data_IF_006261233345
#
_entry.id   IF_006261233345
#
_cell.length_a   1.000
_cell.length_b   1.000
_cell.length_c   1.000
_cell.angle_alpha   90.00
_cell.angle_beta   90.00
_cell.angle_gamma   90.00
#
_symmetry.space_group_name_H-M   'P 1'
#
loop_
_entity.id
_entity.type
_entity.pdbx_description
1 polymer ?
#
# COMPACT_ATOMS: atom_id res chain seq x y z
N UNK A 1 -5.72 -9.79 -2.36
CA UNK A 1 -7.08 -8.94 -2.58
C UNK A 1 -6.46 -7.53 -3.09
N UNK A 2 -7.44 -6.72 -3.14
CA UNK A 2 -6.74 -5.09 -3.69
C UNK A 2 -6.32 -5.05 -4.93
N UNK A 3 -6.77 -6.11 -5.57
CA UNK A 3 -5.85 -6.89 -7.26
C UNK A 3 -5.63 -5.37 -8.03
N UNK A 4 -6.63 -4.62 -7.85
CA UNK A 4 -6.88 -3.24 -8.48
C UNK A 4 -6.40 -2.01 -7.89
N UNK A 5 -5.77 -1.88 -6.45
CA UNK A 5 -5.19 -1.14 -5.98
C UNK A 5 -3.80 -0.65 -6.24
N UNK A 6 -3.26 -0.11 -5.66
CA UNK A 6 -1.56 0.33 -6.63
C UNK A 6 -0.25 -1.00 -6.05
N UNK A 7 -0.24 -1.40 -4.63
CA UNK A 7 0.65 -2.35 -4.66
C UNK A 7 -0.08 -3.83 -5.08
N UNK A 8 -1.32 -4.08 -4.67
CA UNK A 8 -2.10 -5.34 -4.87
C UNK A 8 -2.00 -5.69 -6.73
N UNK A 9 -1.74 -4.39 -7.50
CA UNK A 9 -1.87 -4.29 -9.01
C UNK A 9 -0.26 -4.86 -9.12
N UNK A 10 0.87 -3.87 -8.51
CA UNK A 10 2.22 -4.55 -8.79
C UNK A 10 2.58 -6.11 -8.29
N UNK A 11 2.05 -6.46 -7.28
CA UNK A 11 2.45 -7.84 -6.71
C UNK A 11 1.62 -8.34 -7.66
N UNK A 12 0.26 -8.83 -8.05
CA UNK A 12 0.04 -9.26 -8.74
C UNK A 12 0.65 -9.69 -10.11
N UNK A 13 1.13 -8.42 -10.94
CA UNK A 13 2.05 -8.54 -11.79
C UNK A 13 3.61 -9.39 -11.56
N UNK A 14 3.74 -8.64 -10.88
CA UNK A 14 5.95 -9.99 -10.49
C UNK A 14 5.16 -10.88 -10.20
N UNK A 15 3.60 -12.07 -9.73
CA UNK A 15 3.52 -12.80 -9.44
C UNK A 15 3.40 -13.39 -10.90
N UNK A 16 2.22 -12.95 -11.44
CA UNK A 16 2.16 -13.52 -12.72
C UNK A 16 3.36 -14.02 -13.96
N UNK A 17 4.36 -12.50 -13.61
CA UNK A 17 6.21 -13.07 -14.92
C UNK A 17 6.35 -13.77 -13.83
N UNK A 18 6.50 -14.12 -12.63
CA UNK A 18 7.00 -15.55 -11.65
C UNK A 18 5.95 -16.84 -11.97
N UNK A 19 5.14 -16.74 -12.78
CA UNK A 19 4.42 -18.19 -13.46
C UNK A 19 3.32 -18.43 -12.21
N UNK A 20 3.44 -17.94 -11.44
CA UNK A 20 1.87 -17.94 -10.26
C UNK A 20 0.29 -18.05 -11.41
N UNK A 21 -0.35 -18.55 -10.55
CA UNK A 21 -1.77 -18.52 -10.66
C UNK A 21 -2.20 -17.20 -9.55
N UNK A 22 -3.01 -16.24 -10.33
CA UNK A 22 -3.32 -15.17 -9.37
C UNK A 22 -5.25 -15.10 -9.21
N UNK A 23 -5.41 -15.25 -8.20
CA UNK A 23 -6.84 -14.78 -8.17
C UNK A 23 -7.20 -13.85 -7.68
N UNK A 24 -7.37 -12.33 -8.50
CA UNK A 24 -7.33 -11.36 -8.02
C UNK A 24 -8.96 -10.97 -7.43
N UNK A 25 -8.98 -10.14 -6.26
CA UNK A 25 -10.15 -9.59 -5.58
C UNK A 25 -10.11 -7.88 -5.65
N UNK A 26 -11.16 -7.34 -5.86
CA UNK A 26 -11.09 -5.55 -5.69
C UNK A 26 -12.94 -5.61 -5.95
N UNK A 27 -13.65 -4.63 -5.14
CA UNK A 27 -14.28 -3.89 -5.04
C UNK A 27 -14.87 -2.94 -6.64
N UNK A 28 -13.55 -2.14 -6.70
CA UNK A 28 -13.02 -1.08 -7.52
C UNK A 28 -14.22 0.06 -6.76
N UNK A 29 -14.24 0.61 -5.39
CA UNK A 29 -14.75 1.43 -4.96
C UNK A 29 -13.90 2.92 -5.56
N UNK A 30 -14.80 3.70 -5.53
CA UNK A 30 -14.85 5.10 -5.71
C UNK A 30 -13.96 6.45 -5.01
N UNK A 31 -13.38 5.47 -4.19
CA UNK A 31 -12.05 6.26 -2.74
C UNK A 31 -10.93 7.06 -3.83
N UNK A 32 -11.10 6.96 -4.38
CA UNK A 32 -10.05 7.75 -5.58
C UNK A 32 -10.55 7.46 -7.28
N UNK A 33 -10.40 8.29 -8.19
CA UNK A 33 -10.87 7.81 -9.74
C UNK A 33 -10.71 6.45 -10.07
N UNK A 34 -11.24 6.16 -10.59
CA UNK A 34 -12.06 4.30 -10.69
C UNK A 34 -11.09 4.13 -12.37
N UNK A 35 -10.69 5.15 -12.99
CA UNK A 35 -9.70 4.67 -14.33
C UNK A 35 -8.54 4.31 -14.29
N UNK A 36 -7.39 4.84 -12.49
CA UNK A 36 -6.87 3.97 -12.53
C UNK A 36 -6.39 2.67 -12.17
N UNK A 37 -7.56 2.32 -11.60
CA UNK A 37 -7.63 0.96 -10.92
C UNK A 37 -8.45 0.48 -12.33
N UNK A 38 -9.44 0.64 -13.27
CA UNK A 38 -9.44 0.04 -14.89
C UNK A 38 -7.96 -0.17 -15.33
N UNK A 39 -7.32 0.97 -15.55
CA UNK A 39 -6.37 1.09 -16.39
C UNK A 39 -5.34 -0.68 -15.64
N UNK A 40 -5.06 -0.63 -14.89
CA UNK A 40 -4.11 -1.50 -13.83
C UNK A 40 -4.88 -3.02 -14.26
N UNK A 41 -6.41 -3.16 -13.61
CA UNK A 41 -6.90 -4.29 -14.20
C UNK A 41 -6.56 -4.39 -15.16
N UNK A 42 -6.64 -4.05 -16.44
CA UNK A 42 -6.50 -4.26 -17.82
C UNK A 42 -5.28 -4.44 -18.36
N UNK A 43 -4.72 -4.32 -17.55
CA UNK A 43 -2.91 -4.86 -18.02
C UNK A 43 -2.56 -6.37 -16.73
N UNK A 44 -3.74 -6.59 -16.12
CA UNK A 44 -3.55 -7.72 -15.24
C UNK A 44 -4.19 -8.84 -15.80
N UNK A 45 -5.60 -8.32 -16.81
CA UNK A 45 -6.34 -9.25 -17.39
C UNK A 45 -5.91 -9.86 -18.83
N UNK A 46 -4.53 -9.07 -18.84
CA UNK A 46 -3.92 -10.07 -20.44
C UNK A 46 -3.06 -11.19 -20.70
N UNK A 47 -3.05 -11.50 -18.76
CA UNK A 47 -2.31 -12.29 -18.33
C UNK A 47 -3.05 -13.70 -18.64
N UNK A 48 -2.95 -14.98 -18.89
CA UNK A 48 -4.00 -16.31 -18.85
C UNK A 48 -3.98 -16.82 -17.92
N UNK A 49 -3.45 -16.75 -16.81
CA UNK A 49 -3.10 -17.33 -15.55
C UNK A 49 -3.98 -16.12 -14.57
N UNK A 50 -4.34 -15.26 -14.68
CA UNK A 50 -4.72 -13.64 -13.73
C UNK A 50 -6.59 -14.49 -14.05
N UNK A 51 -7.28 -14.20 -12.61
CA UNK A 51 -8.44 -14.41 -12.58
C UNK A 51 -9.27 -13.74 -11.89
N UNK A 52 -10.13 -12.65 -12.03
CA UNK A 52 -10.39 -11.52 -11.45
C UNK A 52 -11.81 -11.97 -10.68
N UNK A 53 -12.07 -11.47 -9.34
CA UNK A 53 -13.51 -11.34 -8.82
C UNK A 53 -13.70 -9.89 -8.12
N UNK A 54 -15.01 -9.29 -9.38
CA UNK A 54 -15.32 -7.69 -8.57
C UNK A 54 -16.19 -7.81 -7.36
N UNK A 55 -15.63 -8.28 -6.10
CA UNK A 55 -16.07 -8.39 -4.84
C UNK A 55 -15.19 -7.55 -3.74
N UNK A 56 -16.22 -7.19 -2.78
CA UNK A 56 -15.81 -6.58 -1.49
C UNK A 56 -15.62 -7.65 -0.68
N UNK A 57 -14.29 -7.30 0.24
CA UNK A 57 -14.02 -8.33 1.22
C UNK A 57 -14.52 -7.94 2.22
N UNK A 58 -15.97 -7.18 2.50
CA UNK A 58 -16.68 -7.15 3.28
C UNK A 58 -18.01 -8.55 3.67
N UNK A 59 -18.01 -9.04 1.82
CA UNK A 59 -18.70 -9.66 2.19
C UNK A 59 -18.50 -11.12 1.86
N UNK A 60 -18.39 -11.71 3.19
CA UNK A 60 -17.90 -12.89 3.16
C UNK A 60 -18.52 -14.29 2.38
N UNK A 61 -19.96 -13.92 2.11
CA UNK A 61 -20.67 -14.75 1.46
C UNK A 61 -20.23 -15.07 0.22
N UNK A 62 -19.84 -13.70 -0.61
CA UNK A 62 -19.64 -13.69 -1.90
C UNK A 62 -18.20 -14.27 -2.21
N UNK A 63 -16.92 -13.80 -1.13
CA UNK A 63 -15.71 -14.75 -1.15
C UNK A 63 -15.81 -16.02 -0.59
N UNK A 64 -16.40 -16.42 -0.23
CA UNK A 64 -16.73 -17.99 0.08
C UNK A 64 -16.58 -18.83 -1.45
N UNK A 65 -17.52 -18.00 -2.55
CA UNK A 65 -17.99 -18.45 -3.96
C UNK A 65 -16.07 -19.07 -4.47
N UNK A 66 -15.18 -17.59 -3.97
CA UNK A 66 -13.92 -17.63 -4.76
C UNK A 66 -13.32 -19.39 -4.09
N UNK A 67 -13.38 -19.25 -2.99
CA UNK A 67 -12.44 -20.36 -2.22
C UNK A 67 -13.12 -21.65 -2.52
N UNK A 68 -14.47 -21.93 -2.79
CA UNK A 68 -15.05 -22.90 -3.90
C UNK A 68 -14.74 -23.45 -5.08
N UNK A 69 -14.26 -22.49 -5.61
CA UNK A 69 -13.65 -22.56 -7.33
C UNK A 69 -12.51 -22.78 -7.66
N UNK A 70 -11.72 -22.23 -6.47
CA UNK A 70 -10.44 -21.87 -6.37
C UNK A 70 -9.80 -23.14 -5.30
N UNK A 71 -8.37 -23.79 -5.41
CA UNK A 71 -7.59 -23.92 -4.20
C UNK A 71 -6.66 -22.86 -4.33
N UNK A 72 -6.60 -22.15 -3.48
CA UNK A 72 -5.88 -20.93 -2.19
C UNK A 72 -4.52 -21.38 -1.82
N UNK A 73 -3.67 -21.42 -2.34
CA UNK A 73 -2.37 -21.77 -1.31
C UNK A 73 -1.83 -20.41 -0.35
N UNK A 74 -2.37 -19.75 -1.07
CA UNK A 74 -1.59 -18.15 0.07
C UNK A 74 -2.73 -16.38 -0.14
N UNK A 75 -2.78 -16.40 0.95
CA UNK A 75 -3.62 -14.74 0.70
C UNK A 75 -2.95 -13.33 0.70
N UNK A 76 -2.64 -12.92 0.14
CA UNK A 76 -1.72 -11.86 0.03
C UNK A 76 -2.89 -10.55 0.23
N UNK A 77 -3.35 -10.13 1.62
CA UNK A 77 -4.52 -9.06 1.75
C UNK A 77 -3.79 -7.43 1.45
N UNK A 78 -4.15 -6.70 0.34
CA UNK A 78 -3.50 -5.22 0.40
C UNK A 78 -4.89 -4.67 0.41
N UNK A 79 -5.69 -5.46 0.37
CA UNK A 79 -7.28 -4.68 0.00
C UNK A 79 -7.46 -3.88 1.55
N UNK A 80 -7.87 -2.45 1.47
CA UNK A 80 -7.80 -1.81 2.44
C UNK A 80 -8.57 -0.24 2.05
N UNK A 81 -9.36 0.57 3.18
CA UNK A 81 -8.96 2.16 3.60
C UNK A 81 -8.00 2.45 4.11
N UNK A 82 -7.44 3.36 3.48
CA UNK A 82 -6.07 3.94 3.78
C UNK A 82 -6.43 5.53 3.48
N UNK A 83 -5.37 6.17 4.51
CA UNK A 83 -5.60 7.65 4.63
C UNK A 83 -6.07 8.23 5.94
N UNK A 84 -5.04 8.52 6.20
CA UNK A 84 -5.11 9.22 7.71
C UNK A 84 -6.55 9.85 8.19
N UNK A 85 -6.39 11.07 7.12
CA UNK A 85 -7.45 12.20 6.76
C UNK A 85 -8.81 11.92 6.88
N UNK A 86 -9.06 11.38 5.87
CA UNK A 86 -10.26 10.73 5.35
C UNK A 86 -10.84 9.34 6.45
N UNK A 87 -10.42 9.23 7.03
CA UNK A 87 -10.30 8.36 8.24
C UNK A 87 -11.51 9.06 9.41
N UNK A 88 -10.62 10.31 9.55
CA UNK A 88 -11.45 11.07 10.71
C UNK A 88 -13.23 11.70 10.12
N UNK A 89 -13.04 11.57 8.65
CA UNK A 89 -14.87 11.82 8.10
C UNK A 89 -15.34 10.78 8.32
N UNK A 90 -15.16 9.57 8.27
CA UNK A 90 -15.61 8.29 7.94
C UNK A 90 -14.76 7.69 8.51
N UNK A 91 -15.18 7.15 9.91
CA UNK A 91 -14.54 6.07 10.70
C UNK A 91 -14.97 4.06 10.34
N UNK A 92 -15.95 4.70 10.14
CA UNK A 92 -16.88 3.13 10.01
C UNK A 92 -16.58 2.07 9.14
N UNK A 93 -15.87 2.81 7.44
CA UNK A 93 -15.64 2.03 6.28
C UNK A 93 -14.12 1.58 6.68
N UNK A 94 -13.68 1.95 7.64
CA UNK A 94 -12.12 1.93 7.66
C UNK A 94 -12.47 0.51 8.48
N UNK A 95 -13.20 0.43 9.61
CA UNK A 95 -13.32 -0.75 10.36
C UNK A 95 -13.85 -2.22 9.84
N UNK A 96 -14.31 -1.65 9.09
CA UNK A 96 -15.16 -2.45 7.97
C UNK A 96 -14.62 -3.33 7.27
N UNK A 97 -14.12 -2.09 6.28
CA UNK A 97 -12.82 -2.80 5.35
C UNK A 97 -11.92 -3.58 6.46
N UNK A 98 -11.03 -2.81 6.97
CA UNK A 98 -9.75 -3.13 7.34
C UNK A 98 -9.73 -3.99 8.66
N UNK A 99 -10.83 -4.30 9.00
CA UNK A 99 -11.10 -5.07 10.24
C UNK A 99 -11.55 -6.23 10.31
N UNK A 100 -12.86 -5.72 9.84
CA UNK A 100 -14.14 -7.15 9.48
C UNK A 100 -14.13 -8.25 7.87
N UNK A 101 -13.05 -7.37 7.38
CA UNK A 101 -12.93 -7.72 6.06
C UNK A 101 -11.66 -8.42 5.84
N UNK A 102 -11.14 -8.13 7.09
CA UNK A 102 -9.98 -9.41 7.86
C UNK A 102 -10.37 -10.45 8.34
N UNK A 103 -11.04 -10.42 8.79
CA UNK A 103 -11.75 -11.09 9.68
C UNK A 103 -12.45 -12.15 8.95
N UNK A 104 -12.99 -11.92 7.31
CA UNK A 104 -14.27 -12.86 6.87
C UNK A 104 -12.49 -13.55 5.84
N UNK A 105 -11.85 -13.18 5.51
CA UNK A 105 -10.86 -13.74 5.42
C UNK A 105 -9.64 -14.77 5.54
N UNK A 106 -9.65 -14.30 6.76
CA UNK A 106 -9.47 -15.54 8.22
C UNK A 106 -10.23 -16.66 8.27
N UNK A 107 -11.25 -16.41 8.16
CA UNK A 107 -12.61 -17.50 8.96
C UNK A 107 -12.34 -18.42 7.23
N UNK A 108 -12.24 -17.31 6.26
CA UNK A 108 -12.27 -18.25 4.81
C UNK A 108 -11.04 -19.04 4.94
N UNK A 109 -10.17 -18.59 4.96
CA UNK A 109 -8.54 -19.62 5.06
C UNK A 109 -8.69 -20.52 6.11
N UNK A 110 -9.39 -20.94 7.36
CA UNK A 110 -9.57 -21.49 8.38
C UNK A 110 -10.07 -22.51 7.58
N UNK A 111 -11.21 -22.12 7.62
CA UNK A 111 -12.43 -23.20 6.74
C UNK A 111 -11.89 -24.23 5.82
N UNK A 112 -10.99 -23.28 4.64
CA UNK A 112 -11.08 -24.14 3.65
C UNK A 112 -9.15 -24.36 3.60
N UNK A 113 -8.54 -24.24 4.93
CA UNK A 113 -7.54 -24.64 5.05
C UNK A 113 -6.28 -24.03 4.30
N UNK A 114 -6.28 -22.55 4.05
CA UNK A 114 -5.81 -21.72 3.76
C UNK A 114 -4.46 -21.71 4.43
N UNK A 115 -3.25 -21.55 4.18
CA UNK A 115 -2.08 -22.09 5.31
C UNK A 115 -1.40 -20.39 5.61
N UNK A 116 -1.23 -19.89 4.61
CA UNK A 116 -0.44 -18.70 4.36
C UNK A 116 -0.98 -17.70 4.42
N UNK A 117 -0.93 -15.73 5.23
CA UNK A 117 -1.16 -15.30 5.32
C UNK A 117 -0.46 -14.24 4.94
N UNK A 118 0.06 -13.16 3.96
CA UNK A 118 0.55 -12.05 3.99
C UNK A 118 -0.76 -10.69 4.57
N UNK A 119 -0.05 -9.74 5.17
CA UNK A 119 -0.73 -8.82 5.53
C UNK A 119 -0.41 -7.60 5.44
N UNK A 120 -0.85 -6.18 4.38
CA UNK A 120 -0.79 -4.96 4.49
C UNK A 120 -1.05 -4.20 5.72
N UNK A 121 0.04 -3.63 6.59
CA UNK A 121 -0.24 -3.22 7.62
C UNK A 121 0.29 -1.46 7.37
N UNK A 122 0.67 -0.66 7.96
CA UNK A 122 1.11 0.80 8.03
C UNK A 122 2.03 1.17 9.55
N UNK A 123 3.08 2.02 9.06
CA UNK A 123 3.93 2.45 9.49
C UNK A 123 2.73 3.67 10.30
N UNK A 124 1.88 4.44 10.23
CA UNK A 124 1.15 4.86 10.66
C UNK A 124 0.75 4.42 12.13
N UNK A 125 1.30 3.15 12.82
CA UNK A 125 1.04 3.01 14.17
C UNK A 125 2.03 3.44 14.93
N UNK A 126 2.88 3.80 14.59
CA UNK A 126 4.46 4.67 15.34
C UNK A 126 3.79 5.65 15.18
N UNK A 127 3.52 6.56 15.46
CA UNK A 127 2.85 7.97 15.27
C UNK A 127 3.40 8.08 17.13
N UNK A 128 4.07 8.81 16.79
CA UNK A 128 4.24 9.29 18.81
C UNK A 128 5.80 8.74 19.18
N UNK A 129 6.49 7.60 17.93
CA UNK A 129 7.24 6.55 18.71
C UNK A 129 8.78 7.09 18.52
N UNK A 130 9.83 7.13 18.79
CA UNK A 130 11.35 7.32 18.48
C UNK A 130 11.79 6.59 17.33
N UNK A 131 12.34 6.96 16.48
CA UNK A 131 12.57 6.62 14.85
C UNK A 131 13.99 6.58 15.33
N UNK A 132 14.97 5.63 14.51
CA UNK A 132 14.11 5.01 13.74
C UNK A 132 12.97 3.89 14.02
N UNK A 133 11.73 3.67 13.38
CA UNK A 133 10.73 2.38 13.74
C UNK A 133 11.36 1.31 13.96
N UNK A 134 11.18 0.42 14.89
CA UNK A 134 11.73 -1.07 14.68
C UNK A 134 10.33 -1.65 15.12
N UNK A 135 9.78 -2.99 14.90
CA UNK A 135 8.25 -3.42 15.01
C UNK A 135 8.60 -4.04 16.28
N UNK A 136 8.98 -3.90 17.40
CA UNK A 136 9.27 -3.84 18.71
C UNK A 136 8.81 -2.96 19.38
N UNK A 137 8.37 -2.06 18.90
CA UNK A 137 7.96 -0.42 19.23
C UNK A 137 6.71 -0.41 19.48
N UNK A 138 5.85 -0.08 20.86
CA UNK A 138 4.82 -0.04 21.50
C UNK A 138 3.66 0.62 20.00
N UNK A 139 2.58 0.01 19.81
CA UNK A 139 1.49 0.37 18.80
C UNK A 139 0.17 0.52 19.52
N UNK A 140 0.17 0.84 20.70
CA UNK A 140 -1.28 -0.07 21.20
C UNK A 140 -1.98 1.55 21.11
N UNK A 141 -1.27 2.70 20.82
CA UNK A 141 -2.12 3.57 21.20
C UNK A 141 -1.87 4.49 19.98
N UNK A 142 -2.68 3.51 18.74
CA UNK A 142 -3.01 4.81 17.26
C UNK A 142 -3.73 5.70 17.18
N UNK A 143 -3.34 7.05 16.52
CA UNK A 143 -3.58 8.42 16.63
C UNK A 143 -4.89 8.60 16.04
N UNK A 144 -5.28 7.99 14.71
CA UNK A 144 -6.04 8.39 13.77
C UNK A 144 -7.14 6.66 13.76
N UNK A 145 -8.46 6.44 13.62
CA UNK A 145 -8.82 5.48 13.36
C UNK A 145 -8.66 4.59 11.94
N UNK A 146 -7.62 4.91 10.79
CA UNK A 146 -6.78 4.27 9.92
C UNK A 146 -6.08 3.63 10.74
N UNK A 147 -5.28 4.05 11.63
CA UNK A 147 -4.28 3.49 12.07
C UNK A 147 -4.86 2.20 13.35
N UNK A 148 -6.28 2.85 14.30
CA UNK A 148 -6.83 1.95 14.82
C UNK A 148 -7.66 0.40 14.01
N UNK A 149 -8.01 0.86 13.18
CA UNK A 149 -8.40 -0.33 12.27
C UNK A 149 -7.11 -1.82 11.48
N UNK A 150 -5.95 -1.19 11.39
CA UNK A 150 -4.79 -1.93 10.88
C UNK A 150 -4.72 -2.53 12.47
N UNK A 151 -4.40 -1.84 12.99
CA UNK A 151 -4.20 -2.46 14.74
C UNK A 151 -4.86 -3.57 14.99
N UNK A 152 -6.23 -3.77 14.88
CA UNK A 152 -7.14 -4.02 14.84
C UNK A 152 -7.16 -5.69 14.15
N UNK A 153 -6.76 -5.67 12.52
CA UNK A 153 -6.52 -6.22 12.36
C UNK A 153 -5.32 -7.34 12.24
N UNK A 154 -4.15 -6.59 13.01
CA UNK A 154 -2.99 -7.36 13.29
C UNK A 154 -2.68 -8.13 14.96
N UNK A 155 -3.96 -8.00 15.49
CA UNK A 155 -4.76 -8.24 16.92
C UNK A 155 -5.29 -9.69 16.11
N UNK A 156 -6.13 -9.49 15.19
CA UNK A 156 -6.64 -10.53 14.77
C UNK A 156 -6.20 -11.40 13.82
N UNK A 157 -4.78 -11.42 13.47
CA UNK A 157 -4.24 -12.17 12.67
C UNK A 157 -3.38 -12.57 13.72
N UNK A 158 -3.03 -11.93 14.83
CA UNK A 158 -2.13 -13.07 15.96
C UNK A 158 -2.89 -14.19 16.71
N UNK A 159 -4.41 -13.81 16.73
CA UNK A 159 -5.28 -14.45 17.38
C UNK A 159 -5.55 -16.18 16.69
N UNK A 160 -5.95 -15.71 14.83
CA UNK A 160 -5.96 -17.13 14.39
C UNK A 160 -4.41 -17.45 13.77
N UNK A 161 -3.39 -16.69 14.06
CA UNK A 161 -1.98 -17.65 14.01
C UNK A 161 -1.93 -18.60 14.96
N UNK A 162 -2.35 -18.56 16.74
CA UNK A 162 -2.57 -18.97 17.63
C UNK A 162 -3.30 -20.03 17.67
N UNK A 163 -4.71 -19.66 17.28
CA UNK A 163 -5.51 -20.57 17.66
C UNK A 163 -5.92 -21.79 16.26
N UNK A 164 -5.01 -21.36 15.39
CA UNK A 164 -5.53 -22.23 13.99
C UNK A 164 -4.11 -22.53 13.31
N UNK A 165 -2.90 -21.98 13.76
CA UNK A 165 -1.63 -22.57 12.98
C UNK A 165 -1.30 -21.72 11.90
N UNK A 166 -2.02 -20.70 11.55
CA UNK A 166 -2.47 -19.91 10.23
C UNK A 166 -0.59 -19.12 10.16
N UNK A 167 0.18 -19.56 9.11
CA UNK A 167 1.52 -18.84 9.16
C UNK A 167 1.08 -17.24 8.34
N UNK A 168 1.47 -16.36 9.26
CA UNK A 168 1.56 -14.97 9.23
C UNK A 168 2.51 -13.96 8.83
N UNK A 169 2.16 -13.09 7.92
CA UNK A 169 3.49 -12.39 8.11
C UNK A 169 2.88 -10.73 7.63
N UNK A 170 2.73 -9.99 8.38
CA UNK A 170 2.54 -8.62 8.39
C UNK A 170 2.95 -7.43 8.09
N UNK A 171 3.13 -6.57 7.24
CA UNK A 171 3.37 -5.73 6.63
C UNK A 171 3.51 -4.22 6.98
N UNK A 172 4.42 -4.21 7.91
CA UNK A 172 4.17 -2.38 7.93
C UNK A 172 5.15 -1.10 7.00
N UNK A 173 4.11 -0.93 5.78
CA UNK A 173 4.55 -0.52 4.96
C UNK A 173 4.42 1.10 5.03
N UNK A 174 5.77 1.48 4.68
CA UNK A 174 6.07 2.96 4.78
C UNK A 174 5.21 3.84 3.50
N UNK A 175 5.96 5.32 3.49
CA UNK A 175 5.52 5.84 1.69
C UNK A 175 5.68 5.21 1.00
N UNK A 176 4.50 4.61 0.42
CA UNK A 176 4.88 3.95 -1.43
C UNK A 176 4.96 4.52 -2.34
N UNK A 177 5.43 4.84 -3.35
CA UNK A 177 5.34 5.59 -4.59
C UNK A 177 5.68 5.17 -6.00
N UNK A 178 5.63 5.63 -7.06
CA UNK A 178 5.89 4.78 -8.20
C UNK A 178 5.00 4.89 -9.41
N UNK A 179 5.28 4.28 -10.97
CA UNK A 179 4.18 4.19 -11.87
C UNK A 179 2.99 3.85 -11.35
N UNK A 180 1.98 4.54 -11.85
CA UNK A 180 0.32 4.21 -12.01
C UNK A 180 -0.08 4.11 -10.44
N UNK A 181 0.56 4.99 -9.44
CA UNK A 181 0.53 5.30 -8.18
C UNK A 181 -1.11 5.60 -8.22
N UNK A 182 -1.54 6.16 -6.55
CA UNK A 182 -2.58 6.66 -6.11
C UNK A 182 -2.69 8.02 -6.33
N UNK A 183 -3.84 8.46 -7.18
CA UNK A 183 -4.03 9.89 -7.21
C UNK A 183 -4.44 10.65 -6.20
N UNK A 184 -4.83 10.24 -5.00
CA UNK A 184 -4.75 10.69 -4.18
C UNK A 184 -3.59 11.03 -3.32
N UNK A 185 -2.36 10.30 -3.82
CA UNK A 185 -0.81 10.50 -2.90
C UNK A 185 0.06 11.54 -3.42
N UNK A 186 0.75 12.40 -2.90
CA UNK A 186 1.46 13.86 -3.25
C UNK A 186 2.44 13.34 -4.22
N UNK A 187 2.85 12.46 -4.59
CA UNK A 187 3.97 12.18 -5.87
C UNK A 187 3.01 12.33 -6.77
N UNK A 188 1.68 11.56 -7.30
CA UNK A 188 0.85 11.93 -8.26
C UNK A 188 0.43 12.87 -8.50
N UNK A 189 0.09 13.86 -7.73
CA UNK A 189 -0.73 15.28 -7.18
C UNK A 189 0.47 16.08 -7.83
N UNK A 190 1.96 16.20 -7.29
CA UNK A 190 3.12 17.06 -7.49
C UNK A 190 3.07 16.68 -8.97
N UNK A 191 3.24 15.45 -10.15
CA UNK A 191 3.61 15.31 -11.15
C UNK A 191 2.78 15.89 -12.02
N UNK A 192 1.34 15.98 -11.71
CA UNK A 192 0.30 16.26 -12.53
C UNK A 192 0.25 18.13 -12.46
N UNK A 193 0.22 18.43 -10.95
CA UNK A 193 0.06 19.80 -10.82
C UNK A 193 1.40 20.30 -11.95
N UNK A 194 2.43 20.07 -11.54
CA UNK A 194 3.20 20.53 -11.75
C UNK A 194 3.71 20.43 -13.49
N UNK A 195 3.21 19.72 -13.93
CA UNK A 195 2.76 19.44 -15.28
C UNK A 195 1.82 20.02 -16.13
N UNK A 196 0.71 20.59 -15.50
CA UNK A 196 -0.49 21.28 -15.63
C UNK A 196 -0.17 22.67 -15.24
N UNK A 197 1.11 22.96 -14.99
CA UNK A 197 1.47 24.16 -14.25
C UNK A 197 0.39 25.14 -13.61
N UNK A 198 -0.31 23.95 -12.97
CA UNK A 198 -0.90 24.72 -11.20
C UNK A 198 -0.34 24.63 -10.14
N UNK A 199 -1.26 25.06 -9.20
CA UNK A 199 -0.29 24.99 -8.50
C UNK A 199 -0.61 24.27 -7.29
N UNK A 200 0.55 23.58 -6.54
CA UNK A 200 0.86 22.45 -6.01
C UNK A 200 -0.10 22.73 -4.23
N UNK A 201 -0.64 21.74 -3.57
CA UNK A 201 -0.73 22.66 -2.21
C UNK A 201 0.43 21.77 -1.32
N UNK A 202 1.39 22.51 -0.53
CA UNK A 202 2.15 21.86 -0.05
C UNK A 202 1.75 22.36 1.73
N UNK A 203 1.31 21.07 2.57
CA UNK A 203 1.24 20.90 4.04
C UNK A 203 2.36 21.40 4.65
N UNK A 204 2.57 22.38 5.80
CA UNK A 204 3.70 22.74 6.28
C UNK A 204 4.50 23.40 5.30
N UNK A 205 6.18 23.70 5.50
CA UNK A 205 7.27 23.97 4.85
C UNK A 205 7.55 22.83 3.58
N UNK A 206 7.81 22.06 4.00
CA UNK A 206 8.01 21.00 3.27
C UNK A 206 9.00 20.74 3.48
N UNK A 207 9.65 20.50 4.99
CA UNK A 207 10.73 20.02 5.45
C UNK A 207 10.31 18.77 6.04
N UNK A 208 9.13 18.13 6.49
CA UNK A 208 8.75 17.11 6.75
C UNK A 208 8.89 15.74 5.97
N UNK A 209 9.83 14.89 6.04
CA UNK A 209 10.38 13.72 5.78
C UNK A 209 9.47 12.38 5.91
N UNK A 210 9.84 11.94 4.75
CA UNK A 210 9.26 10.52 4.82
C UNK A 210 10.40 9.37 4.04
N UNK A 211 9.82 7.88 4.28
CA UNK A 211 10.34 7.25 4.39
C UNK A 211 10.12 6.34 2.47
N UNK A 212 10.66 7.33 1.68
CA UNK A 212 9.68 6.61 0.20
C UNK A 212 10.17 5.47 -0.38
N UNK A 213 9.32 4.74 -0.47
CA UNK A 213 9.74 3.44 -1.18
C UNK A 213 9.21 3.44 -2.54
N UNK A 214 9.71 2.40 -3.11
CA UNK A 214 9.55 2.58 -4.91
C UNK A 214 8.84 0.97 -5.01
N UNK A 215 7.64 1.02 -5.73
CA UNK A 215 6.77 0.49 -6.01
C UNK A 215 7.05 -0.86 -6.53
N UNK A 216 8.31 -1.14 -7.10
CA UNK A 216 8.94 -2.24 -6.98
C UNK A 216 9.03 -3.44 -6.34
N UNK A 217 10.30 -2.18 -5.57
CA UNK A 217 10.78 -2.74 -4.12
C UNK A 217 10.01 -3.75 -2.90
N UNK A 218 8.82 -2.56 -3.01
CA UNK A 218 7.80 -3.00 -1.59
C UNK A 218 7.02 -4.52 -2.25
N UNK A 219 7.01 -4.66 -3.59
CA UNK A 219 5.95 -5.58 -4.67
C UNK A 219 6.89 -6.76 -4.13
N UNK A 220 8.33 -6.95 -4.75
CA UNK A 220 9.49 -7.71 -4.34
C UNK A 220 9.31 -8.43 -2.49
N UNK A 221 9.49 -7.08 -2.08
CA UNK A 221 9.42 -7.74 -0.25
C UNK A 221 7.61 -8.32 -0.01
N UNK A 222 7.15 -7.89 -0.41
CA UNK A 222 5.55 -8.37 -0.47
C UNK A 222 5.76 -10.16 -0.38
N UNK A 223 6.03 -10.19 -1.89
CA UNK A 223 6.11 -12.15 -2.13
C UNK A 223 7.08 -13.19 -1.78
N UNK A 224 8.57 -11.91 -0.98
CA UNK A 224 9.34 -12.63 -0.15
C UNK A 224 8.77 -13.46 1.32
N UNK A 225 7.72 -12.18 1.69
CA UNK A 225 6.62 -12.41 2.75
C UNK A 225 5.85 -13.62 2.51
N UNK A 226 5.94 -14.33 1.44
CA UNK A 226 4.90 -15.70 1.14
C UNK A 226 6.05 -17.23 2.11
N UNK A 227 7.08 -16.59 2.40
CA UNK A 227 7.96 -17.58 2.77
C UNK A 227 7.50 -18.15 4.41
N UNK A 228 7.23 -19.55 4.51
CA UNK A 228 6.94 -19.27 6.02
C UNK A 228 7.47 -19.37 7.19
N UNK A 229 7.34 -18.28 7.94
CA UNK A 229 7.73 -17.75 8.78
C UNK A 229 7.05 -17.81 10.33
N UNK A 230 5.83 -18.50 10.52
CA UNK A 230 5.28 -18.31 11.55
C UNK A 230 4.43 -17.30 11.67
N UNK A 231 4.56 -16.52 12.58
CA UNK A 231 3.81 -15.05 12.75
C UNK A 231 5.49 -13.93 12.94
N UNK A 232 5.07 -13.20 11.90
CA UNK A 232 6.17 -12.23 11.69
C UNK A 232 5.65 -10.90 11.64
N UNK A 233 6.19 -9.30 12.26
CA UNK A 233 5.72 -8.20 12.12
C UNK A 233 7.23 -7.80 11.33
N UNK A 234 7.10 -7.19 10.17
CA UNK A 234 8.02 -6.89 9.33
C UNK A 234 7.72 -5.24 8.57
N UNK A 235 8.61 -4.77 8.57
CA UNK A 235 8.67 -3.17 8.20
C UNK A 235 9.08 -3.52 6.80
N UNK A 236 8.60 -2.85 5.80
CA UNK A 236 9.27 -2.24 4.68
C UNK A 236 9.15 -1.18 4.56
N UNK A 237 10.41 -0.42 3.88
CA UNK A 237 10.78 1.05 4.10
C UNK A 237 12.10 1.09 3.11
N UNK A 238 12.72 2.15 2.87
CA UNK A 238 13.77 2.69 2.13
C UNK A 238 15.04 2.77 3.15
N UNK A 239 14.33 3.15 4.32
CA UNK A 239 15.45 2.88 5.51
C UNK A 239 16.13 4.02 5.31
N UNK A 240 15.86 5.47 4.51
CA UNK A 240 15.94 6.64 4.43
C UNK A 240 14.80 7.63 4.60
N UNK A 241 14.89 8.55 5.19
CA UNK A 241 13.71 10.04 5.16
C UNK A 241 14.44 10.87 4.48
N UNK A 242 13.62 10.61 3.43
CA UNK A 242 13.76 12.36 2.49
C UNK A 242 12.94 13.02 2.52
N UNK A 243 13.10 14.36 2.15
CA UNK A 243 12.05 15.71 2.75
C UNK A 243 11.27 15.66 1.51
N UNK A 244 10.16 16.23 1.73
CA UNK A 244 9.33 16.44 0.82
C UNK A 244 9.74 17.50 -0.29
N UNK A 245 10.42 18.20 0.12
CA UNK A 245 10.49 19.63 -0.88
C UNK A 245 11.66 18.93 -1.88
N UNK A 246 12.58 18.02 -1.48
CA UNK A 246 13.94 17.04 -2.32
C UNK A 246 12.66 16.50 -3.40
N UNK A 247 11.59 15.90 -3.08
CA UNK A 247 11.10 14.91 -4.17
C UNK A 247 10.45 16.03 -4.76
N UNK A 248 9.85 17.43 -4.49
CA UNK A 248 9.28 18.16 -5.46
C UNK A 248 10.26 18.71 -6.52
N UNK A 249 11.33 18.99 -5.91
CA UNK A 249 12.91 19.45 -6.93
C UNK A 249 13.02 18.40 -7.68
N UNK A 250 13.19 17.08 -7.51
CA UNK A 250 13.58 16.23 -9.01
C UNK A 250 12.52 15.79 -9.20
N UNK A 251 11.35 15.92 -9.35
CA UNK A 251 9.95 15.95 -10.35
C UNK A 251 9.96 17.41 -10.90
N UNK A 252 10.22 18.23 -10.44
CA UNK A 252 10.56 19.23 -11.66
C UNK A 252 11.83 19.74 -12.52
N UNK A 253 12.81 18.98 -12.04
CA UNK A 253 13.82 18.71 -12.12
C UNK A 253 13.57 17.68 -14.02
N UNK A 254 12.77 16.77 -13.99
CA UNK A 254 12.80 15.66 -14.51
C UNK A 254 11.63 15.97 -15.17
N UNK A 255 10.34 16.96 -15.01
CA UNK A 255 9.37 17.63 -15.85
C UNK A 255 10.17 18.83 -16.74
N UNK A 256 10.84 19.24 -16.43
CA UNK A 256 12.06 20.83 -17.08
C UNK A 256 10.82 22.13 -16.97
N UNK A 257 10.04 21.89 -15.30
CA UNK A 257 8.93 22.91 -14.98
C UNK A 257 9.44 23.23 -13.55
N UNK A 258 9.14 24.56 -13.39
CA UNK A 258 8.99 24.72 -12.16
C UNK A 258 7.96 24.61 -11.03
N UNK A 259 8.05 24.19 -9.70
CA UNK A 259 6.33 23.94 -9.14
C UNK A 259 5.59 25.95 -8.46
N UNK A 260 4.62 26.33 -8.45
CA UNK A 260 4.05 27.09 -8.08
C UNK A 260 3.27 26.38 -6.38
N UNK A 261 4.34 27.06 -5.58
CA UNK A 261 3.87 26.04 -4.36
C UNK A 261 2.87 27.06 -3.63
N UNK A 262 1.51 26.63 -2.94
CA UNK A 262 0.73 27.20 -2.12
C UNK A 262 0.88 26.44 -0.75
N UNK A 263 1.09 26.68 0.53
CA UNK A 263 1.62 26.58 1.43
C UNK A 263 0.40 26.65 2.32
N UNK A 264 -0.42 25.70 3.21
CA UNK A 264 -1.03 24.76 4.06
C UNK A 264 -0.49 25.04 5.35
N UNK A 265 -1.71 24.93 6.13
CA UNK A 265 -1.32 24.50 7.80
C UNK A 265 -1.28 23.12 7.86
N UNK A 266 0.18 22.89 8.55
CA UNK A 266 0.54 21.37 8.50
C UNK A 266 -0.73 20.97 9.47
N UNK A 267 -1.52 19.55 9.33
CA UNK A 267 -2.42 18.86 9.91
C UNK A 267 -2.14 18.04 11.03
N UNK A 268 -2.25 18.44 12.26
CA UNK A 268 -2.33 17.98 13.55
C UNK A 268 -2.27 16.11 13.84
N UNK A 269 -2.95 15.27 12.45
CA UNK A 269 -2.72 13.73 12.38
C UNK A 269 -1.59 13.84 11.66
N UNK A 270 -0.74 14.63 10.95
CA UNK A 270 0.28 13.91 9.94
C UNK A 270 1.67 14.25 10.79
N UNK A 271 2.42 12.96 11.40
CA UNK A 271 3.92 13.21 11.12
C UNK A 271 4.81 13.61 10.72
N UNK A 272 5.66 14.15 11.66
CA UNK A 272 6.74 14.95 10.95
C UNK A 272 7.64 14.78 9.85
N UNK A 273 7.63 12.96 10.54
CA UNK A 273 8.97 12.11 9.85
C UNK A 273 8.39 10.99 9.96
N UNK A 274 9.33 9.96 8.89
CA UNK A 274 8.57 8.49 8.89
C UNK A 274 10.05 8.22 8.81
N UNK A 275 10.79 6.99 9.41
CA UNK A 275 12.13 6.29 9.11
C UNK A 275 11.80 5.15 9.65
N UNK A 276 11.72 3.99 8.60
CA UNK A 276 11.94 2.43 8.45
C UNK A 276 13.32 1.87 8.79
N UNK A 277 13.92 1.39 10.28
CA UNK A 277 14.16 0.04 10.88
C UNK A 277 13.73 -1.11 9.61
N UNK A 278 14.98 -1.63 9.11
CA UNK A 278 14.58 -2.83 7.96
C UNK A 278 15.82 -3.93 8.08
N UNK A 279 16.40 -4.30 9.35
CA UNK A 279 17.20 -5.07 9.65
C UNK A 279 16.31 -5.89 9.58
N UNK A 280 15.02 -6.50 10.10
CA UNK A 280 14.19 -7.61 10.24
C UNK A 280 13.34 -8.16 8.86
N UNK A 281 13.77 -7.26 8.10
CA UNK A 281 13.48 -7.34 6.36
C UNK A 281 14.84 -8.02 6.06
N UNK A 282 15.66 -7.39 5.94
CA UNK A 282 17.25 -8.00 5.64
C UNK A 282 17.33 -9.59 6.44
N UNK A 283 17.23 -10.10 7.46
CA UNK A 283 17.38 -10.92 7.63
C UNK A 283 16.56 -11.90 7.60
N UNK A 284 14.89 -11.62 7.57
CA UNK A 284 13.91 -12.46 7.72
C UNK A 284 13.74 -13.30 6.11
N UNK A 285 13.97 -11.84 5.24
CA UNK A 285 13.36 -12.16 3.34
C UNK A 285 14.29 -11.80 2.53
N UNK A 286 15.83 -11.57 3.63
CA UNK A 286 16.73 -11.31 2.16
C UNK A 286 16.39 -10.52 1.33
N UNK A 287 15.64 -9.36 2.16
CA UNK A 287 15.21 -8.08 1.12
C UNK A 287 15.92 -6.75 1.45
N UNK A 288 16.09 -6.08 0.73
CA UNK A 288 16.23 -4.49 0.43
C UNK A 288 15.96 -3.70 -0.42
N UNK A 289 15.76 -2.41 -0.34
CA UNK A 289 15.49 -1.65 -1.38
C UNK A 289 16.27 -1.29 -2.02
N UNK A 290 16.03 -0.85 -3.61
CA UNK A 290 17.44 -0.92 -4.68
C UNK A 290 16.96 -0.14 -5.54
N UNK A 291 15.84 0.66 -5.25
CA UNK A 291 15.57 2.00 -6.40
C UNK A 291 15.87 3.69 -5.66
N UNK A 292 16.60 3.83 -5.73
CA UNK A 292 16.53 5.21 -5.14
C UNK A 292 15.56 6.11 -5.19
N UNK A 293 15.42 7.34 -4.46
CA UNK A 293 14.51 8.56 -5.11
C UNK A 293 14.15 8.75 -5.97
N UNK A 294 15.51 9.22 -6.39
CA UNK A 294 16.08 9.87 -7.92
C UNK A 294 15.35 8.82 -8.72
N UNK A 295 16.04 8.00 -9.02
CA UNK A 295 15.77 6.99 -10.08
C UNK A 295 14.06 6.43 -10.09
N UNK A 296 13.26 6.53 -9.07
CA UNK A 296 11.75 6.39 -8.61
C UNK A 296 11.14 7.29 -9.32
N UNK A 297 11.66 8.71 -9.03
CA UNK A 297 10.78 9.92 -9.59
C UNK A 297 10.92 9.96 -10.93
N UNK A 298 12.37 9.89 -11.63
CA UNK A 298 12.33 9.66 -12.64
C UNK A 298 11.70 8.66 -13.66
N UNK A 299 11.46 7.72 -13.03
CA UNK A 299 10.27 6.41 -13.88
C UNK A 299 9.14 6.57 -13.68
N UNK A 300 8.70 7.26 -12.68
CA UNK A 300 7.22 7.80 -12.50
C UNK A 300 7.02 8.94 -13.26
N UNK A 301 7.82 9.68 -13.41
CA UNK A 301 7.51 10.94 -14.64
C UNK A 301 7.69 10.42 -16.18
N UNK A 302 8.51 10.01 -16.49
CA UNK A 302 8.46 8.91 -17.55
C UNK A 302 7.46 8.28 -17.99
N UNK A 303 6.64 7.25 -16.78
CA UNK A 303 5.34 6.26 -17.21
C UNK A 303 4.32 7.82 -16.99
N UNK A 304 4.09 8.68 -15.70
CA UNK A 304 3.23 9.58 -16.42
C UNK A 304 3.42 10.63 -17.32
N UNK A 305 4.30 10.54 -18.01
CA UNK A 305 4.18 11.60 -19.50
C UNK A 305 4.17 10.70 -20.50
N UNK A 306 4.10 9.50 -20.23
CA UNK A 306 3.91 8.12 -21.77
C UNK A 306 2.26 8.20 -21.86
N UNK A 307 1.63 7.94 -20.16
CA UNK A 307 0.31 7.95 -20.49
C UNK A 307 -0.35 8.95 -20.22
N UNK A 308 0.20 10.01 -20.80
CA UNK A 308 -0.70 11.90 -20.12
C UNK A 308 -2.12 11.47 -20.68
N UNK A 309 -2.31 11.18 -22.10
CA UNK A 309 -3.72 11.28 -23.03
C UNK A 309 -4.65 11.03 -21.96
N UNK A 310 -4.35 10.23 -21.14
CA UNK A 310 -5.67 9.62 -19.69
C UNK A 310 -5.33 9.96 -18.34
N UNK A 311 -4.08 10.25 -18.14
CA UNK A 311 -3.67 10.62 -17.03
C UNK A 311 -4.08 12.16 -16.72
N UNK A 312 -4.16 12.94 -17.57
CA UNK A 312 -4.41 14.35 -17.78
C UNK A 312 -6.44 14.53 -17.34
N UNK A 313 -7.21 13.52 -17.28
CA UNK A 313 -8.72 13.56 -16.94
C UNK A 313 -8.92 12.76 -15.61
N UNK A 314 -7.57 12.17 -15.10
CA UNK A 314 -7.97 11.57 -13.63
C UNK A 314 -8.50 12.26 -12.82
N UNK A 315 -9.14 12.24 -12.26
CA UNK A 315 -9.50 13.60 -10.68
C UNK A 315 -8.85 12.82 -9.10
N UNK A 316 -8.30 14.09 -9.11
CA UNK A 316 -6.94 14.19 -7.76
C UNK A 316 -7.72 14.23 -6.41
#
# INVERSE_FOLDING_TARGET
TGAAGFIGWKVSTLLLEEGYRVVGVDNLNDYYDVKVKLWRLDTLKSHENFKFYPIDIENKQALEVIFQDNHIDAIINEAARAGVRYSLENPFVYLSTNTLGVLNLLELAKDFGTRKFVQASTSSLYAGQKMPFVEELPVNTPISPYAASKKGAEAMLYSYHYLYGIDVSILRYFTVYGPAGRPDMSIFRFIKWIYQEEPIELFGDGSQSRDFTYIDDIAKGTIKALKPLGYEIINLGNNKPDKLIYAIELIETYLGKKAKINYKEFHKADMMATWADITKAKNLLEWSPTVSLEEGIKNTVEWTLKNWDWIKDVKL
#
